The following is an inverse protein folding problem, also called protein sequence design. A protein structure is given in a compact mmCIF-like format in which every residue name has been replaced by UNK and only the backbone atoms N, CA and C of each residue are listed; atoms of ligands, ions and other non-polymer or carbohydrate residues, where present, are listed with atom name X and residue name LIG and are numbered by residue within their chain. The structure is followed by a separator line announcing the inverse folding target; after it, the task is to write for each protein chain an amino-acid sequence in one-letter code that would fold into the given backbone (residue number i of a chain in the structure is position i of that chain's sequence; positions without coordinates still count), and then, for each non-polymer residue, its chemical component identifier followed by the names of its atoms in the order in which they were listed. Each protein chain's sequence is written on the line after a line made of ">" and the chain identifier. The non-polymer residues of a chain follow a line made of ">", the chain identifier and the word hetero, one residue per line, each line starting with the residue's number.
data_IF_607005031984
#
_entry.id   IF_607005031984
#
_cell.length_a   1.000
_cell.length_b   1.000
_cell.length_c   1.000
_cell.angle_alpha   90.00
_cell.angle_beta   90.00
_cell.angle_gamma   90.00
#
_symmetry.space_group_name_H-M   'P 1'
#
loop_
_entity.id
_entity.type
_entity.pdbx_description
1 polymer ?
#
# COMPACT_ATOMS: atom_id res chain seq x y z
N UNK A 1 58.47 -50.83 -51.76
CA UNK A 1 57.27 -50.73 -52.20
C UNK A 1 56.76 -51.34 -50.85
N UNK A 2 56.85 -50.63 -49.30
CA UNK A 2 56.29 -51.44 -48.32
C UNK A 2 56.15 -50.16 -47.47
N UNK A 3 55.09 -49.60 -47.41
CA UNK A 3 54.94 -48.92 -46.19
C UNK A 3 53.88 -49.40 -45.62
N UNK A 4 53.97 -49.51 -43.99
CA UNK A 4 53.25 -50.08 -43.34
C UNK A 4 52.05 -49.29 -42.71
N UNK A 5 50.85 -49.70 -42.26
CA UNK A 5 49.72 -49.65 -41.84
C UNK A 5 50.16 -48.52 -40.29
N UNK A 6 50.25 -47.41 -39.96
CA UNK A 6 49.64 -47.24 -39.01
C UNK A 6 48.17 -47.36 -38.26
N UNK A 7 48.07 -47.65 -37.64
CA UNK A 7 46.76 -48.07 -37.22
C UNK A 7 46.50 -47.06 -36.19
N UNK A 8 45.27 -45.66 -36.63
CA UNK A 8 44.91 -44.49 -35.38
C UNK A 8 44.89 -45.15 -34.01
N UNK A 9 45.81 -44.43 -33.21
CA UNK A 9 45.63 -44.90 -31.60
C UNK A 9 44.36 -44.12 -31.64
N UNK A 10 43.87 -45.65 -30.99
CA UNK A 10 42.43 -45.45 -30.41
C UNK A 10 42.68 -44.59 -28.94
N UNK A 11 43.74 -44.78 -28.47
CA UNK A 11 43.75 -43.96 -26.74
C UNK A 11 43.42 -42.48 -27.47
N UNK A 12 44.14 -41.87 -28.16
CA UNK A 12 44.25 -40.15 -28.61
C UNK A 12 42.25 -40.20 -28.26
N UNK A 13 41.53 -40.76 -28.86
CA UNK A 13 40.45 -40.57 -29.37
C UNK A 13 39.17 -40.38 -28.05
N UNK A 14 39.70 -41.22 -27.00
CA UNK A 14 38.74 -41.56 -25.72
C UNK A 14 39.11 -39.97 -24.78
N UNK A 15 40.80 -39.24 -24.64
CA UNK A 15 40.76 -38.33 -24.11
C UNK A 15 40.28 -37.00 -25.05
N UNK A 16 39.85 -37.11 -26.20
CA UNK A 16 39.71 -35.68 -26.97
C UNK A 16 38.19 -35.72 -26.68
N UNK A 17 37.51 -36.54 -26.35
CA UNK A 17 36.11 -36.65 -25.77
C UNK A 17 35.76 -36.35 -24.45
N UNK A 18 36.76 -36.91 -23.66
CA UNK A 18 36.40 -36.37 -22.08
C UNK A 18 36.94 -35.08 -22.44
N UNK A 19 37.91 -34.43 -22.82
CA UNK A 19 37.93 -33.24 -22.34
C UNK A 19 36.92 -32.29 -23.08
N UNK A 20 36.36 -32.36 -24.26
CA UNK A 20 35.36 -31.79 -24.84
C UNK A 20 34.11 -31.74 -23.73
N UNK A 21 33.48 -32.94 -23.17
CA UNK A 21 32.59 -32.69 -22.13
C UNK A 21 32.67 -32.11 -20.93
N UNK A 22 34.32 -32.05 -20.51
CA UNK A 22 34.28 -31.27 -19.37
C UNK A 22 34.41 -29.60 -19.57
N UNK A 23 34.69 -29.23 -20.88
CA UNK A 23 34.58 -27.73 -21.50
C UNK A 23 33.34 -27.52 -21.55
N UNK A 24 32.49 -28.41 -22.39
CA UNK A 24 31.14 -27.89 -22.66
C UNK A 24 30.66 -28.18 -21.18
N UNK A 25 30.63 -29.06 -20.15
CA UNK A 25 29.66 -28.77 -18.93
C UNK A 25 30.32 -27.70 -18.00
N UNK A 26 31.65 -27.24 -18.08
CA UNK A 26 32.12 -25.92 -17.55
C UNK A 26 31.05 -24.78 -17.95
N UNK A 27 31.22 -24.22 -19.29
CA UNK A 27 30.53 -23.59 -20.08
C UNK A 27 29.17 -23.25 -19.49
N UNK A 28 28.22 -24.50 -19.70
CA UNK A 28 27.31 -24.74 -19.36
C UNK A 28 26.85 -24.18 -17.73
N UNK A 29 28.04 -24.42 -16.63
CA UNK A 29 27.52 -24.20 -15.30
C UNK A 29 28.00 -22.36 -15.73
N UNK A 30 28.82 -21.51 -16.21
CA UNK A 30 29.30 -20.33 -15.87
C UNK A 30 28.20 -19.57 -16.78
N UNK A 31 27.61 -20.22 -17.93
CA UNK A 31 25.82 -19.60 -18.14
C UNK A 31 24.94 -19.55 -17.60
N UNK A 32 24.70 -20.30 -16.65
CA UNK A 32 24.03 -20.97 -15.28
C UNK A 32 24.49 -19.57 -14.29
N UNK A 33 25.55 -19.19 -14.02
CA UNK A 33 26.12 -18.14 -12.66
C UNK A 33 25.79 -16.79 -13.68
N UNK A 34 26.31 -16.98 -15.03
CA UNK A 34 25.73 -15.16 -15.30
C UNK A 34 24.67 -14.85 -15.33
N UNK A 35 23.86 -15.93 -15.65
CA UNK A 35 22.08 -16.24 -15.73
C UNK A 35 21.81 -15.48 -14.27
N UNK A 36 21.77 -16.43 -13.29
CA UNK A 36 21.44 -16.39 -12.05
C UNK A 36 22.29 -15.04 -11.39
N UNK A 37 23.44 -14.15 -11.84
CA UNK A 37 24.33 -12.98 -11.61
C UNK A 37 22.77 -11.77 -11.71
N UNK A 38 22.51 -11.96 -13.25
CA UNK A 38 21.68 -10.83 -13.76
C UNK A 38 20.47 -11.29 -13.60
N UNK A 39 19.78 -11.81 -13.01
CA UNK A 39 18.53 -12.02 -12.33
C UNK A 39 18.40 -11.29 -10.53
N UNK A 40 19.50 -11.82 -9.83
CA UNK A 40 19.79 -11.49 -8.73
C UNK A 40 20.09 -9.62 -8.70
N UNK A 41 20.59 -9.30 -9.94
CA UNK A 41 20.90 -8.03 -9.86
C UNK A 41 19.70 -7.12 -10.67
N UNK A 42 18.89 -7.56 -11.69
CA UNK A 42 17.27 -7.11 -11.88
C UNK A 42 16.54 -6.64 -10.66
N UNK A 43 16.73 -7.85 -9.91
CA UNK A 43 15.85 -8.42 -8.54
C UNK A 43 15.60 -7.00 -8.02
N UNK A 44 17.49 -7.22 -7.46
CA UNK A 44 17.40 -5.59 -6.36
C UNK A 44 17.08 -4.71 -6.64
N UNK A 45 16.90 -4.06 -7.96
CA UNK A 45 16.40 -2.98 -8.80
C UNK A 45 15.28 -2.73 -8.36
N UNK A 46 14.22 -3.96 -8.94
CA UNK A 46 12.67 -4.45 -9.17
C UNK A 46 12.50 -4.25 -6.99
N UNK A 47 13.11 -4.43 -6.57
CA UNK A 47 12.44 -4.35 -4.98
C UNK A 47 13.03 -3.26 -4.07
N UNK A 48 14.41 -2.56 -5.11
CA UNK A 48 14.12 -1.06 -4.34
C UNK A 48 13.15 -0.50 -5.05
N UNK A 49 12.92 -0.40 -6.52
CA UNK A 49 11.77 0.39 -7.07
C UNK A 49 10.11 1.02 -6.27
N UNK A 50 9.77 -0.02 -5.73
CA UNK A 50 8.57 -0.14 -4.72
C UNK A 50 9.14 0.80 -3.42
N UNK A 51 10.17 0.71 -2.75
CA UNK A 51 10.75 1.72 -1.86
C UNK A 51 11.13 3.26 -2.40
N UNK A 52 11.34 3.19 -3.35
CA UNK A 52 11.71 4.32 -3.76
C UNK A 52 10.46 5.08 -4.45
N UNK A 53 9.42 4.43 -5.30
CA UNK A 53 8.26 4.89 -6.07
C UNK A 53 7.02 4.70 -4.90
N UNK A 54 7.41 3.60 -3.85
CA UNK A 54 6.52 3.86 -2.39
C UNK A 54 6.60 4.26 -1.52
N UNK A 55 7.73 4.85 -1.16
CA UNK A 55 8.02 5.44 0.04
C UNK A 55 8.04 6.87 -0.18
N UNK A 56 9.82 7.48 -1.06
CA UNK A 56 9.66 8.29 -0.97
C UNK A 56 9.17 9.19 -2.68
N UNK A 57 8.56 8.41 -3.71
CA UNK A 57 7.64 9.03 -4.49
C UNK A 57 6.23 9.85 -3.81
N UNK A 58 5.36 8.94 -2.50
CA UNK A 58 4.93 9.67 -2.11
C UNK A 58 5.21 10.57 -0.78
N UNK A 59 6.34 10.18 -0.47
CA UNK A 59 6.87 11.61 0.05
C UNK A 59 7.01 13.09 0.09
N UNK A 60 7.40 12.89 -1.51
CA UNK A 60 7.48 14.11 -2.53
C UNK A 60 6.22 14.55 -2.97
N UNK A 61 5.20 13.42 -3.34
CA UNK A 61 3.93 13.47 -3.24
C UNK A 61 2.81 13.75 -2.86
N UNK A 62 3.57 13.67 -1.59
CA UNK A 62 3.05 14.23 -0.14
C UNK A 62 3.22 15.64 0.57
N UNK A 63 4.97 15.82 0.40
CA UNK A 63 5.60 16.79 0.40
C UNK A 63 4.56 18.03 -0.26
N UNK A 64 4.18 17.90 -1.82
CA UNK A 64 3.44 18.88 -2.51
C UNK A 64 1.92 19.51 -1.90
N UNK A 65 1.50 18.23 -1.81
CA UNK A 65 0.03 19.07 -0.72
C UNK A 65 0.63 19.65 0.50
N UNK A 66 1.77 19.19 1.57
CA UNK A 66 1.51 20.13 2.65
C UNK A 66 2.05 21.34 1.96
N UNK A 67 3.36 21.39 0.77
CA UNK A 67 3.87 22.74 0.77
C UNK A 67 2.35 23.37 -0.25
N UNK A 68 1.65 23.07 -0.71
CA UNK A 68 0.66 23.76 -2.08
C UNK A 68 -0.02 23.69 -0.36
N UNK A 69 -0.71 23.77 0.50
CA UNK A 69 -1.52 23.80 1.71
C UNK A 69 -1.39 24.90 2.16
N UNK A 70 0.24 24.83 2.54
CA UNK A 70 1.34 25.91 3.08
C UNK A 70 0.85 26.81 2.33
N UNK A 71 1.12 26.54 1.00
CA UNK A 71 1.18 27.94 0.00
C UNK A 71 -0.76 28.66 0.08
N UNK A 72 -1.31 27.93 -0.19
CA UNK A 72 -2.35 28.23 0.20
C UNK A 72 -2.99 28.55 1.32
N UNK A 73 -2.29 28.18 2.82
CA UNK A 73 -2.75 28.70 3.90
C UNK A 73 -2.42 30.49 3.88
N UNK A 74 -0.92 30.70 3.42
CA UNK A 74 -0.44 31.82 3.05
C UNK A 74 -1.05 32.40 2.15
N UNK A 75 -1.70 32.51 1.01
CA UNK A 75 -2.37 33.09 0.32
C UNK A 75 -3.72 33.75 0.58
N UNK A 76 -4.43 32.54 1.47
CA UNK A 76 -5.67 33.16 2.32
C UNK A 76 -5.15 33.68 3.12
N UNK A 77 -4.15 33.88 4.28
CA UNK A 77 -3.68 34.78 5.04
C UNK A 77 -3.72 36.20 4.56
N UNK A 78 -3.19 36.21 3.38
CA UNK A 78 -3.18 37.83 2.70
C UNK A 78 -4.03 38.24 1.87
N UNK A 79 -4.84 37.45 1.98
CA UNK A 79 -6.06 38.21 0.80
C UNK A 79 -7.60 38.94 1.61
N UNK A 80 -8.30 39.94 0.99
CA UNK A 80 -9.53 40.91 1.59
C UNK A 80 -10.35 39.73 1.89
N UNK A 81 -10.97 38.83 1.20
CA UNK A 81 -11.73 37.55 1.28
C UNK A 81 -11.29 36.89 2.44
N UNK A 82 -10.43 36.75 3.36
CA UNK A 82 -10.10 36.61 4.57
C UNK A 82 -11.06 36.52 5.60
N UNK A 83 -11.43 37.87 5.77
CA UNK A 83 -12.51 38.53 6.68
C UNK A 83 -13.88 38.21 6.50
N UNK A 84 -14.03 37.54 5.51
CA UNK A 84 -15.44 37.31 5.39
C UNK A 84 -15.96 36.07 5.25
N UNK A 85 -14.46 35.02 5.17
CA UNK A 85 -14.53 33.58 5.32
C UNK A 85 -14.18 33.38 6.66
N UNK A 86 -13.40 34.27 7.65
CA UNK A 86 -13.30 33.77 9.03
C UNK A 86 -14.63 33.80 10.06
N UNK A 87 -15.84 34.75 9.16
CA UNK A 87 -16.54 34.83 10.21
C UNK A 87 -18.00 32.91 10.07
N UNK A 88 -17.81 32.23 9.06
CA UNK A 88 -18.25 31.22 8.61
C UNK A 88 -17.35 29.94 9.22
N UNK A 89 -15.91 30.56 9.28
CA UNK A 89 -15.01 29.78 9.97
C UNK A 89 -14.30 29.74 10.97
N UNK A 90 -15.23 29.76 12.53
CA UNK A 90 -14.60 29.61 14.00
C UNK A 90 -14.57 28.22 14.02
N UNK A 91 -15.61 27.27 13.83
CA UNK A 91 -15.82 26.02 13.26
C UNK A 91 -14.81 25.21 13.06
N UNK A 92 -14.22 25.76 11.74
CA UNK A 92 -13.14 25.42 10.94
C UNK A 92 -11.71 25.10 11.71
N UNK A 93 -11.13 26.62 12.37
CA UNK A 93 -9.93 26.72 13.35
C UNK A 93 -9.86 25.51 13.90
N UNK A 94 -10.93 25.02 14.21
CA UNK A 94 -10.77 23.57 15.83
C UNK A 94 -10.46 22.23 15.07
N UNK A 95 -10.74 22.01 13.84
CA UNK A 95 -10.40 21.05 12.70
C UNK A 95 -8.98 20.80 12.25
N UNK A 96 -8.47 21.85 11.69
CA UNK A 96 -7.56 22.58 11.29
C UNK A 96 -6.54 22.28 12.65
N UNK A 97 -6.73 22.91 13.55
CA UNK A 97 -5.70 22.63 14.64
C UNK A 97 -6.14 21.24 15.31
N UNK A 98 -6.61 20.35 15.10
CA UNK A 98 -7.04 18.78 15.72
C UNK A 98 -6.43 18.07 14.49
N UNK A 99 -6.53 18.55 13.54
CA UNK A 99 -5.85 17.97 12.19
C UNK A 99 -4.47 17.71 12.34
N UNK A 100 -3.36 18.88 12.26
CA UNK A 100 -1.96 19.39 13.03
C UNK A 100 -2.11 18.22 14.13
N UNK A 101 -2.52 18.49 14.92
CA UNK A 101 -2.15 17.23 16.66
C UNK A 101 -2.17 15.99 15.92
N UNK A 102 -3.45 14.88 15.19
CA UNK A 102 -3.12 13.99 14.69
C UNK A 102 -2.55 13.86 14.00
N UNK A 103 -1.51 14.85 12.77
CA UNK A 103 -0.83 14.42 12.04
C UNK A 103 0.09 14.42 12.67
N UNK A 104 1.26 15.29 13.70
CA UNK A 104 2.02 14.68 14.24
C UNK A 104 2.05 13.59 15.04
N UNK A 105 0.81 12.79 15.66
CA UNK A 105 0.65 11.83 16.28
C UNK A 105 1.34 10.87 15.13
N UNK A 106 0.59 11.11 14.28
CA UNK A 106 1.01 10.23 13.16
C UNK A 106 2.59 10.08 12.57
N UNK A 107 3.29 10.94 12.89
CA UNK A 107 4.57 11.26 12.58
C UNK A 107 5.36 10.66 13.28
N UNK A 108 4.97 10.44 14.43
CA UNK A 108 5.59 10.42 16.23
C UNK A 108 5.49 8.74 15.85
N UNK A 109 4.18 8.29 15.25
CA UNK A 109 4.10 6.53 15.06
C UNK A 109 4.89 6.39 13.89
N UNK A 110 5.02 6.60 13.12
CA UNK A 110 5.37 6.58 11.89
C UNK A 110 7.39 6.44 11.99
N UNK A 111 7.37 7.53 12.13
CA UNK A 111 9.34 7.30 12.96
C UNK A 111 9.35 6.14 14.01
N UNK A 112 8.62 6.94 15.06
CA UNK A 112 9.43 5.36 16.20
C UNK A 112 8.72 4.47 15.68
N UNK A 113 8.11 4.01 15.18
CA UNK A 113 8.04 2.34 14.71
C UNK A 113 9.24 2.23 13.84
N UNK A 114 9.42 3.00 12.32
CA UNK A 114 10.68 2.50 11.77
C UNK A 114 11.78 2.42 12.60
N UNK A 115 12.37 3.31 13.64
CA UNK A 115 13.67 3.88 14.66
C UNK A 115 13.57 2.45 15.19
N UNK A 116 12.26 2.07 15.55
CA UNK A 116 12.61 0.40 16.35
C UNK A 116 12.81 -0.45 15.45
N UNK A 117 12.49 -0.71 14.17
CA UNK A 117 12.75 -2.16 13.17
C UNK A 117 14.26 -1.70 13.23
N UNK A 118 14.54 -0.12 12.74
CA UNK A 118 15.95 -0.03 12.71
C UNK A 118 17.15 -0.64 13.45
N UNK A 119 16.72 -0.42 14.52
CA UNK A 119 17.61 -0.67 15.82
C UNK A 119 17.62 -1.69 16.08
N UNK A 120 16.31 -2.66 16.39
CA UNK A 120 16.78 -3.83 16.41
C UNK A 120 17.11 -5.01 15.01
N UNK A 121 17.07 -4.14 14.06
CA UNK A 121 17.91 -4.82 12.74
C UNK A 121 19.46 -4.72 13.04
N UNK A 122 19.56 -3.36 13.73
CA UNK A 122 21.58 -3.32 13.68
C UNK A 122 22.24 -4.19 14.65
N UNK A 123 21.13 -4.33 16.02
CA UNK A 123 21.45 -5.41 17.02
C UNK A 123 21.66 -6.59 16.78
N UNK A 124 21.59 -6.70 15.02
CA UNK A 124 21.53 -8.48 14.89
C UNK A 124 20.40 -9.51 15.54
N UNK A 125 19.78 -9.50 15.85
CA UNK A 125 18.48 -10.16 16.54
C UNK A 125 17.83 -10.42 15.66
N UNK A 126 18.06 -12.18 15.42
CA UNK A 126 16.95 -12.76 14.33
C UNK A 126 15.69 -12.99 15.47
N UNK A 127 15.14 -12.11 15.88
CA UNK A 127 14.43 -12.27 16.98
C UNK A 127 12.88 -11.22 16.40
N UNK A 128 11.88 -11.86 17.02
CA UNK A 128 10.67 -10.84 16.51
C UNK A 128 10.68 -9.39 17.64
N UNK A 129 10.31 -8.49 16.99
CA UNK A 129 10.53 -6.96 17.49
C UNK A 129 9.02 -7.60 18.42
N UNK A 130 8.76 -7.10 19.50
CA UNK A 130 7.75 -7.51 20.57
C UNK A 130 7.45 -6.24 21.82
N UNK A 131 8.64 -4.93 21.42
CA UNK A 131 8.86 -4.19 22.76
C UNK A 131 8.08 -2.56 22.47
N UNK A 132 7.68 -1.82 22.90
CA UNK A 132 7.31 -0.70 23.01
C UNK A 132 6.08 -0.47 21.91
N UNK A 133 6.48 0.32 20.99
CA UNK A 133 4.86 0.39 19.94
C UNK A 133 4.23 -0.87 19.54
N UNK A 134 5.26 -1.95 19.23
CA UNK A 134 4.96 -3.38 19.28
C UNK A 134 4.64 -3.78 19.99
N UNK A 135 4.34 -3.57 21.30
CA UNK A 135 4.10 -4.46 22.45
C UNK A 135 2.51 -4.25 22.14
N UNK A 136 1.37 -3.25 21.58
CA UNK A 136 0.14 -3.06 21.79
C UNK A 136 -0.29 -2.81 20.29
N UNK A 137 0.66 -2.11 19.46
CA UNK A 137 0.07 -2.58 17.98
C UNK A 137 1.22 -3.04 17.06
N UNK A 138 0.68 -4.20 16.25
CA UNK A 138 1.43 -4.42 15.10
C UNK A 138 2.32 -3.87 14.53
N UNK A 139 1.68 -3.23 13.86
CA UNK A 139 1.82 -2.20 12.50
C UNK A 139 1.93 -0.90 12.75
N UNK A 140 2.81 -0.11 13.64
CA UNK A 140 2.39 1.12 14.19
C UNK A 140 3.17 1.91 13.13
N UNK A 141 4.20 1.43 12.71
CA UNK A 141 4.10 2.73 11.02
C UNK A 141 2.93 2.86 10.42
N UNK A 142 1.88 1.79 9.91
CA UNK A 142 0.95 1.85 9.09
C UNK A 142 0.03 2.66 9.78
N UNK A 143 -0.34 2.97 11.09
CA UNK A 143 -1.13 3.57 11.94
C UNK A 143 -0.60 4.89 11.76
N UNK A 144 0.26 5.56 11.82
CA UNK A 144 1.53 6.74 12.26
C UNK A 144 0.87 7.39 10.49
N UNK A 145 0.87 6.35 9.64
CA UNK A 145 0.83 6.79 8.31
C UNK A 145 -1.05 7.07 8.05
N UNK A 146 -1.87 6.42 8.59
CA UNK A 146 -3.67 6.42 8.67
C UNK A 146 -3.68 7.56 9.20
N UNK A 147 -2.99 7.90 10.63
CA UNK A 147 -3.32 8.97 11.48
C UNK A 147 -2.98 10.21 11.00
N UNK A 148 -1.68 10.62 9.89
CA UNK A 148 -1.10 11.44 8.79
C UNK A 148 -2.35 11.44 8.11
N UNK A 149 -2.67 10.88 7.30
CA UNK A 149 -3.61 11.00 6.29
C UNK A 149 -5.25 11.55 6.74
N UNK A 150 -5.53 11.34 8.08
CA UNK A 150 -6.52 11.13 7.96
C UNK A 150 -6.46 12.73 8.44
N UNK A 151 -5.91 13.32 9.38
CA UNK A 151 -5.38 14.73 9.57
C UNK A 151 -5.39 15.57 8.88
N UNK A 152 -5.29 15.27 7.29
CA UNK A 152 -5.24 15.93 6.56
C UNK A 152 -6.24 15.64 5.63
N UNK A 153 -6.98 15.04 6.01
CA UNK A 153 -8.29 14.75 5.76
C UNK A 153 -9.53 15.91 6.26
N UNK A 154 -9.16 16.04 7.52
CA UNK A 154 -9.88 17.06 8.22
C UNK A 154 -9.49 18.57 7.69
N UNK A 155 -8.52 19.09 7.27
CA UNK A 155 -8.56 20.13 6.52
C UNK A 155 -9.28 20.34 5.58
N UNK A 156 -10.01 19.71 4.95
CA UNK A 156 -10.75 19.95 4.09
C UNK A 156 -12.19 20.39 4.08
N UNK A 157 -12.49 21.73 3.45
CA UNK A 157 -13.97 22.00 4.22
C UNK A 157 -15.27 22.79 3.31
N UNK A 158 -14.81 22.31 2.13
CA UNK A 158 -15.67 21.87 0.95
C UNK A 158 -16.12 20.44 0.43
N UNK A 159 -17.99 20.58 0.68
CA UNK A 159 -18.03 18.75 0.66
C UNK A 159 -17.67 18.10 -0.65
N UNK A 160 -17.71 18.61 -1.55
CA UNK A 160 -17.27 18.25 -3.03
C UNK A 160 -15.60 17.73 -2.37
N UNK A 161 -14.63 18.86 -1.95
CA UNK A 161 -13.45 17.88 -1.85
C UNK A 161 -13.40 17.45 -0.85
N UNK A 162 -14.18 17.44 0.46
CA UNK A 162 -14.26 16.46 1.73
C UNK A 162 -14.49 14.79 0.74
N UNK A 163 -15.84 14.52 -0.25
CA UNK A 163 -16.13 13.39 -0.67
C UNK A 163 -14.69 12.45 -1.47
N UNK A 164 -13.93 13.45 -2.50
CA UNK A 164 -13.29 13.08 -2.73
C UNK A 164 -11.61 12.81 -1.96
N UNK A 165 -11.67 13.63 -1.22
CA UNK A 165 -10.16 13.36 0.13
C UNK A 165 -10.89 12.23 0.49
N UNK A 166 -12.10 11.60 1.09
CA UNK A 166 -12.15 10.78 1.82
C UNK A 166 -12.28 9.49 1.57
N UNK A 167 -13.26 9.47 -0.03
CA UNK A 167 -12.56 8.33 -0.82
C UNK A 167 -11.48 7.82 -0.80
N UNK A 168 -10.23 9.29 -1.28
CA UNK A 168 -8.88 8.63 -1.11
C UNK A 168 -8.63 8.22 0.14
N UNK A 169 -8.72 8.70 0.96
CA UNK A 169 -8.43 8.14 2.80
C UNK A 169 -8.43 6.78 2.71
N UNK A 170 -9.79 6.79 2.15
CA UNK A 170 -10.34 4.96 2.69
C UNK A 170 -9.16 3.98 1.52
N UNK A 171 -9.12 4.68 0.32
CA UNK A 171 -8.51 3.70 -0.85
C UNK A 171 -6.81 3.42 -0.12
N UNK A 172 -6.48 4.76 0.29
CA UNK A 172 -5.04 4.02 1.33
C UNK A 172 -5.05 3.36 2.91
N UNK A 173 -6.01 3.68 3.20
CA UNK A 173 -6.40 2.67 4.70
C UNK A 173 -6.21 1.78 4.34
N UNK A 174 -7.31 1.25 2.68
CA UNK A 174 -6.66 -0.28 2.26
C UNK A 174 -6.02 -0.93 2.47
N UNK A 175 -5.02 0.21 1.41
CA UNK A 175 -3.70 -0.33 0.42
C UNK A 175 -3.26 -0.92 1.89
N UNK A 176 -2.85 0.29 3.29
CA UNK A 176 -1.90 -0.15 4.22
C UNK A 176 -2.23 -1.23 4.78
N UNK A 177 -3.42 -1.69 5.04
CA UNK A 177 -4.02 -3.02 5.32
C UNK A 177 -3.96 -4.07 4.89
N UNK A 178 -3.59 -3.71 3.63
CA UNK A 178 -3.35 -5.03 2.62
C UNK A 178 -2.03 -5.49 2.94
N UNK A 179 -1.11 -4.26 2.69
CA UNK A 179 0.70 -4.70 2.76
C UNK A 179 0.40 -5.36 3.90
N UNK A 180 -0.16 -5.32 5.53
CA UNK A 180 0.16 -5.14 6.87
C UNK A 180 -0.46 -6.63 6.68
N UNK A 181 -1.34 -6.94 5.86
CA UNK A 181 -1.95 -8.69 5.84
C UNK A 181 -0.64 -9.87 5.22
N UNK A 182 -0.05 -8.77 4.19
CA UNK A 182 1.20 -9.43 3.40
C UNK A 182 1.73 -9.99 4.06
N UNK A 183 2.23 -8.57 4.85
CA UNK A 183 3.62 -8.53 6.14
C UNK A 183 3.22 -9.49 6.96
N UNK A 184 2.46 -9.56 7.63
CA UNK A 184 2.10 -11.09 8.58
C UNK A 184 1.91 -12.37 8.28
N UNK A 185 1.50 -12.31 7.08
CA UNK A 185 1.51 -13.53 6.13
C UNK A 185 3.04 -14.35 6.09
N UNK A 186 4.11 -13.88 5.56
CA UNK A 186 5.56 -13.64 5.93
C UNK A 186 6.29 -14.10 7.21
N UNK A 187 5.29 -13.09 8.23
CA UNK A 187 6.04 -13.51 9.43
C UNK A 187 5.61 -14.85 10.37
N UNK A 188 3.92 -15.23 9.48
CA UNK A 188 3.63 -16.31 10.12
C UNK A 188 4.44 -17.36 10.22
N UNK A 189 5.05 -17.40 8.47
CA UNK A 189 5.51 -17.89 7.62
C UNK A 189 7.20 -18.42 8.30
N UNK A 190 7.76 -17.07 8.69
CA UNK A 190 9.31 -17.13 9.08
C UNK A 190 9.54 -17.46 10.92
N UNK A 191 8.26 -16.95 11.46
CA UNK A 191 8.53 -17.27 13.02
C UNK A 191 7.65 -18.10 13.94
N UNK A 192 6.71 -19.02 13.10
CA UNK A 192 5.45 -20.13 12.89
C UNK A 192 4.66 -19.67 14.59
N UNK A 193 5.01 -20.32 15.15
CA UNK A 193 3.93 -20.04 16.73
C UNK A 193 4.30 -18.65 17.81
N UNK A 194 5.43 -18.51 17.53
CA UNK A 194 6.10 -17.26 18.28
C UNK A 194 5.69 -15.99 17.58
N UNK A 195 5.04 -16.13 16.05
CA UNK A 195 4.02 -14.82 15.62
C UNK A 195 2.60 -14.70 16.30
N UNK A 196 2.11 -16.75 16.10
CA UNK A 196 0.93 -16.82 16.66
C UNK A 196 0.57 -16.28 17.80
N UNK A 197 1.02 -16.38 19.05
CA UNK A 197 1.06 -15.73 19.96
C UNK A 197 1.36 -14.45 20.14
N UNK A 198 1.76 -13.78 19.36
CA UNK A 198 2.45 -12.07 19.22
C UNK A 198 0.91 -11.75 19.15
N UNK A 199 0.55 -12.07 17.95
CA UNK A 199 -0.86 -11.70 17.30
C UNK A 199 -2.12 -11.81 18.32
N UNK A 200 -2.10 -12.88 19.11
CA UNK A 200 -3.16 -13.12 20.08
C UNK A 200 -2.72 -12.13 21.55
N UNK A 201 -1.83 -10.99 21.81
CA UNK A 201 -1.77 -10.62 22.67
C UNK A 201 -1.35 -9.08 22.04
N UNK A 202 -1.54 -8.92 20.75
CA UNK A 202 -1.20 -7.32 20.50
C UNK A 202 -2.26 -7.36 19.21
N UNK A 203 -2.76 -6.13 19.01
CA UNK A 203 -3.96 -5.52 18.53
C UNK A 203 -3.07 -5.41 17.52
N UNK A 204 -3.68 -5.30 16.11
CA UNK A 204 -3.22 -4.84 14.46
C UNK A 204 -3.19 -3.58 14.13
N UNK A 205 -4.31 -2.56 14.19
CA UNK A 205 -3.69 -1.38 14.09
C UNK A 205 -4.28 -0.25 15.59
N UNK A 206 -5.33 -1.15 16.14
CA UNK A 206 -6.00 -0.43 17.42
C UNK A 206 -5.05 -1.25 18.74
N UNK A 207 -4.80 -0.48 19.73
CA UNK A 207 -4.42 -1.13 20.63
C UNK A 207 -5.41 -2.46 21.32
N UNK A 208 -4.79 -3.61 21.74
CA UNK A 208 -5.79 -4.71 22.31
C UNK A 208 -6.32 -4.32 23.55
N UNK A 209 -7.37 -3.47 23.66
CA UNK A 209 -8.33 -3.27 24.75
C UNK A 209 -8.93 -4.45 25.45
N UNK A 210 -8.58 -5.44 25.81
CA UNK A 210 -9.07 -6.55 26.51
C UNK A 210 -10.54 -7.38 26.42
N UNK A 211 -11.25 -6.69 25.20
CA UNK A 211 -12.12 -6.73 24.98
C UNK A 211 -12.24 -7.92 23.43
N UNK A 212 -12.05 -8.92 23.46
CA UNK A 212 -11.87 -9.92 22.29
C UNK A 212 -12.93 -10.27 22.04
N UNK A 213 -13.87 -9.77 20.98
CA UNK A 213 -14.63 -10.51 20.58
C UNK A 213 -14.45 -11.03 18.93
N UNK A 214 -13.08 -10.61 17.98
CA UNK A 214 -12.60 -10.81 17.25
C UNK A 214 -11.10 -11.47 17.08
N UNK A 215 -10.79 -12.14 17.86
CA UNK A 215 -9.52 -13.20 18.03
C UNK A 215 -9.10 -14.62 17.72
N UNK A 216 -10.62 -15.24 18.24
CA UNK A 216 -10.67 -16.71 18.81
C UNK A 216 -10.68 -17.59 17.40
N UNK A 217 -11.49 -17.13 16.51
CA UNK A 217 -11.82 -18.19 15.73
C UNK A 217 -11.02 -18.27 14.41
N UNK A 218 -10.40 -17.38 13.66
CA UNK A 218 -10.04 -17.32 11.99
C UNK A 218 -9.13 -18.32 11.72
N UNK A 219 -8.29 -18.69 12.43
CA UNK A 219 -6.76 -19.39 12.22
C UNK A 219 -6.92 -20.79 11.98
N UNK A 220 -6.72 -20.86 10.75
CA UNK A 220 -7.47 -22.38 10.11
C UNK A 220 -6.39 -22.95 10.05
N UNK A 221 -4.98 -23.35 10.36
CA UNK A 221 -3.78 -23.73 10.53
C UNK A 221 -3.12 -23.05 8.83
N UNK A 222 -3.73 -22.77 7.80
CA UNK A 222 -3.80 -22.85 6.78
C UNK A 222 -3.46 -20.83 5.89
N UNK A 223 -2.23 -20.35 6.11
CA UNK A 223 -1.72 -19.05 5.88
C UNK A 223 -2.54 -18.66 4.37
N UNK A 224 -2.38 -19.43 3.63
CA UNK A 224 -2.45 -18.67 2.60
C UNK A 224 -4.13 -18.61 2.11
N UNK A 225 -5.05 -19.83 2.64
CA UNK A 225 -6.76 -19.48 3.38
C UNK A 225 -6.86 -18.46 4.21
N UNK A 226 -6.30 -18.06 5.26
CA UNK A 226 -6.67 -17.33 6.20
C UNK A 226 -5.80 -15.87 5.12
N UNK A 227 -5.01 -15.70 4.73
CA UNK A 227 -4.87 -14.48 3.69
C UNK A 227 -5.23 -14.07 2.81
N UNK A 228 -6.04 -15.03 2.17
CA UNK A 228 -7.03 -15.23 0.63
C UNK A 228 -8.29 -14.41 1.48
N UNK A 229 -8.48 -15.32 2.59
CA UNK A 229 -9.95 -14.47 3.51
C UNK A 229 -10.05 -13.17 3.77
N UNK A 230 -9.07 -12.61 4.20
CA UNK A 230 -8.91 -11.28 4.92
C UNK A 230 -9.16 -10.41 3.70
N UNK A 231 -8.37 -10.39 3.05
CA UNK A 231 -8.34 -9.95 1.44
C UNK A 231 -9.24 -9.66 1.10
N UNK A 232 -10.20 -10.88 0.68
CA UNK A 232 -11.61 -11.05 0.13
C UNK A 232 -12.49 -9.99 0.82
N UNK A 233 -12.19 -10.02 2.54
CA UNK A 233 -13.43 -9.05 3.36
C UNK A 233 -13.03 -7.93 3.13
N UNK A 234 -12.01 -7.70 2.94
CA UNK A 234 -11.13 -6.49 3.00
C UNK A 234 -11.81 -5.99 1.56
N UNK A 235 -11.36 -6.12 0.59
CA UNK A 235 -11.72 -5.73 -1.04
C UNK A 235 -13.54 -5.57 -1.09
N UNK A 236 -14.25 -6.45 -0.04
CA UNK A 236 -15.76 -6.30 0.17
C UNK A 236 -16.04 -4.76 0.96
N UNK A 237 -15.25 -4.88 1.82
CA UNK A 237 -15.52 -4.04 2.56
C UNK A 237 -15.13 -2.02 1.96
N UNK A 238 -14.10 -2.38 0.85
CA UNK A 238 -13.92 -1.11 0.55
C UNK A 238 -14.94 -0.60 -0.67
N UNK A 239 -15.44 -1.86 -1.19
CA UNK A 239 -16.53 -1.64 -2.00
C UNK A 239 -17.67 -1.45 -1.47
N UNK A 240 -17.95 -1.37 -0.03
CA UNK A 240 -19.47 -0.82 0.44
C UNK A 240 -18.72 0.71 1.01
N UNK A 241 -17.79 0.58 1.22
CA UNK A 241 -17.10 2.10 1.70
C UNK A 241 -17.81 3.25 0.22
N UNK A 242 -17.08 2.70 -0.44
CA UNK A 242 -16.95 3.35 -1.80
C UNK A 242 -18.43 3.58 -2.01
N UNK A 243 -19.37 2.88 -2.84
CA UNK A 243 -20.49 2.58 -2.62
C UNK A 243 -21.75 3.75 -1.72
N UNK A 244 -21.14 3.89 -0.42
CA UNK A 244 -21.46 4.66 0.62
C UNK A 244 -21.46 5.71 0.30
N UNK A 245 -20.22 6.39 0.14
CA UNK A 245 -19.79 7.17 -0.11
C UNK A 245 -20.41 7.60 -1.63
N UNK A 246 -20.55 7.48 -2.60
CA UNK A 246 -21.10 7.44 -3.76
C UNK A 246 -22.90 8.25 -3.54
N UNK A 247 -23.55 6.94 -3.10
CA UNK A 247 -24.99 7.51 -2.85
C UNK A 247 -24.57 8.43 -1.93
N UNK A 248 -24.31 8.81 -0.80
CA UNK A 248 -24.15 10.22 -0.08
C UNK A 248 -24.62 11.06 -0.83
N UNK A 249 -23.15 11.36 -2.24
CA UNK A 249 -22.89 12.45 -2.96
C UNK A 249 -24.50 12.05 -3.96
N UNK A 250 -25.02 11.93 -4.50
CA UNK A 250 -26.01 11.75 -5.07
C UNK A 250 -26.96 11.82 -4.53
N UNK A 251 -27.51 12.03 -3.24
CA UNK A 251 -28.31 12.37 -2.31
C UNK A 251 -27.89 13.79 -2.04
N UNK A 252 -26.55 14.18 -1.76
CA UNK A 252 -26.35 15.40 -1.79
C UNK A 252 -27.00 16.12 -2.73
N UNK A 253 -26.38 16.28 -4.14
CA UNK A 253 -26.33 16.78 -5.15
C UNK A 253 -28.13 17.10 -5.61
N UNK A 254 -29.42 15.65 -5.33
CA UNK A 254 -30.30 15.82 -5.49
C UNK A 254 -30.88 16.51 -4.17
N UNK A 255 -30.88 17.15 -3.34
CA UNK A 255 -31.26 17.72 -2.26
C UNK A 255 -31.12 19.29 -2.15
N UNK A 256 -29.35 19.32 -2.98
CA UNK A 256 -28.74 20.71 -3.30
C UNK A 256 -29.62 21.45 -4.19
N UNK A 257 -29.99 20.74 -5.32
CA UNK A 257 -30.91 21.08 -6.45
C UNK A 257 -32.65 21.08 -5.83
N UNK A 258 -33.02 20.79 -4.93
CA UNK A 258 -34.13 20.84 -4.54
C UNK A 258 -34.62 21.44 -3.11
N UNK A 259 -33.32 22.25 -2.90
CA UNK A 259 -33.29 23.12 -1.70
C UNK A 259 -33.23 24.61 -2.11
N UNK A 260 -33.08 25.25 -3.55
CA UNK A 260 -32.94 26.36 -4.11
C UNK A 260 -34.23 26.91 -4.53
N UNK A 261 -34.96 27.56 -3.74
CA UNK A 261 -36.26 27.82 -4.19
C UNK A 261 -35.92 29.32 -5.50
N UNK A 262 -36.76 29.21 -6.37
CA UNK A 262 -37.06 30.48 -7.15
C UNK A 262 -36.80 31.67 -6.89
N UNK A 263 -36.03 32.05 -6.09
CA UNK A 263 -35.85 33.61 -5.80
C UNK A 263 -34.64 33.98 -6.90
N UNK A 264 -34.54 33.25 -7.51
CA UNK A 264 -33.40 33.37 -8.76
C UNK A 264 -34.18 33.98 -10.11
N UNK A 265 -35.27 34.60 -9.90
CA UNK A 265 -36.14 35.03 -11.43
C UNK A 265 -35.66 36.53 -11.71
N UNK A 266 -35.04 37.35 -10.66
CA UNK A 266 -34.98 38.74 -10.86
C UNK A 266 -33.58 39.15 -11.31
N UNK A 267 -32.61 38.82 -11.10
CA UNK A 267 -30.97 38.94 -11.44
C UNK A 267 -30.54 38.21 -12.70
N UNK A 268 -30.45 38.17 -13.74
CA UNK A 268 -29.38 38.35 -14.86
C UNK A 268 -28.67 37.25 -14.60
N UNK A 269 -29.44 35.99 -14.40
CA UNK A 269 -27.57 34.66 -14.09
C UNK A 269 -26.24 34.48 -15.76
N UNK A 270 -25.54 34.87 -15.47
CA UNK A 270 -24.47 34.37 -15.91
C UNK A 270 -24.38 33.21 -16.07
N UNK A 271 -24.98 32.08 -17.44
CA UNK A 271 -25.21 30.59 -17.67
C UNK A 271 -24.38 29.62 -16.95
N UNK A 272 -23.23 29.89 -16.62
CA UNK A 272 -21.53 29.62 -16.56
C UNK A 272 -21.00 28.30 -15.11
N UNK A 273 -22.16 27.47 -14.65
CA UNK A 273 -22.07 26.29 -14.16
C UNK A 273 -23.24 25.58 -14.99
N UNK A 274 -22.59 24.48 -16.04
CA UNK A 274 -23.23 23.34 -16.39
C UNK A 274 -23.18 22.18 -15.56
N UNK A 275 -24.58 21.70 -14.93
CA UNK A 275 -25.02 20.79 -14.23
C UNK A 275 -23.52 19.42 -14.88
N UNK A 276 -23.00 19.40 -15.97
CA UNK A 276 -22.38 18.92 -16.99
C UNK A 276 -20.81 17.86 -15.61
N UNK A 277 -20.49 19.01 -15.38
CA UNK A 277 -19.11 19.09 -14.36
C UNK A 277 -18.83 17.99 -13.77
N UNK A 278 -19.92 17.53 -12.60
CA UNK A 278 -20.28 16.46 -11.59
C UNK A 278 -20.74 15.26 -12.51
N UNK A 279 -21.32 15.24 -13.68
CA UNK A 279 -20.91 14.13 -14.80
C UNK A 279 -19.78 13.81 -15.11
N UNK A 280 -18.97 14.61 -15.37
CA UNK A 280 -17.73 14.51 -15.67
C UNK A 280 -16.73 14.09 -14.71
N UNK A 281 -16.85 14.54 -13.70
CA UNK A 281 -15.95 14.01 -12.37
C UNK A 281 -16.36 12.49 -12.02
N UNK A 282 -17.63 12.18 -12.70
CA UNK A 282 -18.25 11.03 -12.17
C UNK A 282 -17.46 9.74 -12.98
N UNK A 283 -17.21 10.04 -14.28
CA UNK A 283 -16.96 9.31 -15.57
C UNK A 283 -15.21 9.35 -15.43
N UNK A 284 -15.09 10.74 -14.91
CA UNK A 284 -12.97 10.56 -14.62
C UNK A 284 -13.24 9.90 -13.57
N UNK A 285 -13.98 9.41 -12.85
CA UNK A 285 -13.48 8.20 -11.20
C UNK A 285 -13.51 6.25 -11.97
N UNK A 286 -14.22 6.42 -12.94
CA UNK A 286 -14.83 5.33 -13.31
C UNK A 286 -13.69 4.01 -13.67
N UNK A 287 -12.98 4.88 -14.88
CA UNK A 287 -11.59 4.44 -15.45
C UNK A 287 -10.36 3.83 -14.12
N UNK A 288 -10.51 4.80 -13.34
CA UNK A 288 -9.29 4.70 -12.52
C UNK A 288 -10.28 3.53 -11.24
N UNK A 289 -11.36 4.04 -11.36
CA UNK A 289 -11.93 2.05 -10.38
C UNK A 289 -11.37 1.08 -11.20
N UNK A 290 -12.03 0.85 -12.63
CA UNK A 290 -11.91 -0.40 -13.58
C UNK A 290 -10.32 -1.02 -13.30
N UNK A 291 -9.33 0.64 -13.60
CA UNK A 291 -7.58 -0.29 -13.83
C UNK A 291 -7.56 -0.57 -12.46
N UNK A 292 -7.89 -0.24 -11.15
CA UNK A 292 -7.71 -0.88 -9.66
C UNK A 292 -8.48 -2.10 -9.45
N UNK A 293 -9.50 -2.50 -10.35
CA UNK A 293 -10.09 -3.84 -10.29
C UNK A 293 -9.32 -4.78 -10.98
N UNK A 294 -8.81 -4.53 -12.15
CA UNK A 294 -7.86 -5.40 -12.78
C UNK A 294 -6.64 -5.25 -12.28
N UNK A 295 -6.02 -4.11 -11.55
CA UNK A 295 -4.87 -4.59 -10.49
C UNK A 295 -4.76 -5.34 -9.75
N UNK A 296 -5.88 -5.64 -8.71
CA UNK A 296 -6.04 -6.21 -7.70
C UNK A 296 -6.22 -7.56 -8.34
N UNK A 297 -6.96 -7.84 -8.98
CA UNK A 297 -6.65 -9.08 -10.01
C UNK A 297 -5.58 -9.69 -10.24
N UNK A 298 -4.58 -8.86 -11.12
CA UNK A 298 -3.49 -9.43 -11.29
C UNK A 298 -2.51 -9.50 -10.21
N UNK A 299 -2.57 -8.46 -9.56
CA UNK A 299 -1.84 -9.04 -7.94
C UNK A 299 -2.20 -10.09 -7.55
N UNK A 300 -3.33 -10.63 -7.31
CA UNK A 300 -3.42 -12.26 -6.52
C UNK A 300 -3.04 -13.11 -7.43
N UNK A 301 -3.34 -12.71 -8.62
CA UNK A 301 -3.25 -14.01 -9.36
C UNK A 301 -1.46 -14.55 -9.11
N UNK A 302 -0.48 -12.98 -9.36
CA UNK A 302 0.68 -13.35 -9.04
C UNK A 302 1.13 -13.94 -7.85
N UNK A 303 1.03 -13.26 -6.53
CA UNK A 303 0.84 -14.07 -5.19
C UNK A 303 0.67 -15.43 -5.52
N UNK A 304 -0.63 -16.23 -5.92
CA UNK A 304 -1.23 -17.07 -5.71
C UNK A 304 -0.10 -18.41 -6.39
N UNK A 305 0.60 -18.00 -7.57
CA UNK A 305 1.55 -18.52 -8.41
C UNK A 305 2.74 -18.77 -7.15
N UNK A 306 3.44 -17.54 -6.82
CA UNK A 306 4.55 -17.87 -5.92
C UNK A 306 4.32 -18.87 -4.41
N UNK A 307 2.91 -18.63 -3.77
CA UNK A 307 2.93 -19.95 -3.07
C UNK A 307 2.93 -21.12 -3.22
N UNK A 308 2.52 -21.17 -4.66
CA UNK A 308 2.56 -22.69 -5.12
C UNK A 308 3.58 -23.49 -5.66
N UNK A 309 4.56 -22.53 -5.57
CA UNK A 309 6.17 -22.75 -6.07
C UNK A 309 7.12 -23.12 -4.64
N UNK A 310 6.47 -22.56 -3.62
CA UNK A 310 6.97 -22.85 -2.24
C UNK A 310 6.62 -24.12 -1.80
N UNK A 311 5.36 -24.16 -1.99
CA UNK A 311 5.05 -25.56 -1.59
C UNK A 311 5.30 -27.11 -2.21
N UNK A 312 5.24 -26.67 -3.17
CA UNK A 312 6.11 -27.64 -4.19
C UNK A 312 7.84 -27.84 -3.88
N UNK A 313 8.57 -26.82 -3.39
CA UNK A 313 9.66 -26.91 -2.78
C UNK A 313 9.94 -27.62 -1.56
N UNK A 314 8.79 -27.72 -0.48
CA UNK A 314 9.39 -28.38 0.55
C UNK A 314 8.97 -29.79 0.62
N UNK A 315 8.12 -30.22 -0.55
CA UNK A 315 7.79 -31.72 -0.70
C UNK A 315 8.48 -32.26 -1.45
N UNK A 316 9.60 -32.26 -1.78
CA UNK A 316 10.53 -32.99 -2.51
C UNK A 316 12.23 -32.81 -1.52
#
# INVERSE_FOLDING_TARGET
>A
MHDKNSKPDKENSAEVLNNRSDTEMKRASDRKIKWIKFWVGTMKYVMVLPITVGVIAPMIFYLAPIAFAGIYVVLQLTGSAFLVRLNIFQSSYFFIILGIFIQFAGIIFTVGGMGQIILFRYRKKKTLVKSHFYKKIRHPQSVGIILFIFGMVTWVFGLTEIVGVWALFWVFYFFLRMEAYIEEYFLIQKYKDEYIMYIKLTGFFLPQTGITLFSRNGWTGNPQKYLFKKIFWNLLSLLLVLTLIFVGCLLFIHFTDASLPVMYDTWNKPSFYPNNYIILECIAISPIFIFWVYFVVVFLKKHRKQGESILSSNNG
#
